data_IF_156492575150
#
_entry.id   IF_156492575150
#
_cell.length_a   1.000
_cell.length_b   1.000
_cell.length_c   1.000
_cell.angle_alpha   90.00
_cell.angle_beta   90.00
_cell.angle_gamma   90.00
#
_symmetry.space_group_name_H-M   'P 1'
#
loop_
_entity.id
_entity.type
_entity.pdbx_description
1 polymer ?
#
# COMPACT_ATOMS: atom_id res chain seq x y z
N UNK A 1 -9.26 29.02 24.79
CA UNK A 1 -10.16 29.16 24.12
C UNK A 1 -9.24 28.81 22.73
N UNK A 2 -9.51 27.66 21.85
CA UNK A 2 -9.09 27.13 20.77
C UNK A 2 -10.37 26.51 20.43
N UNK A 3 -11.49 26.56 19.91
CA UNK A 3 -12.62 26.58 18.90
C UNK A 3 -12.03 26.21 17.73
N UNK A 4 -11.43 24.89 17.26
CA UNK A 4 -11.58 24.40 15.64
C UNK A 4 -12.38 23.09 15.64
N UNK A 5 -13.33 24.16 15.04
CA UNK A 5 -14.18 23.19 14.09
C UNK A 5 -14.42 21.79 13.86
N UNK A 6 -14.62 20.87 14.54
CA UNK A 6 -15.10 19.67 13.83
C UNK A 6 -16.67 19.58 12.74
N UNK A 7 -16.60 20.40 11.94
CA UNK A 7 -17.72 20.47 11.26
C UNK A 7 -18.14 18.84 10.73
N UNK A 8 -19.48 19.02 11.51
CA UNK A 8 -20.17 17.54 10.87
C UNK A 8 -20.64 17.55 9.57
N UNK A 9 -19.67 17.06 8.61
CA UNK A 9 -19.91 17.15 7.43
C UNK A 9 -20.64 15.62 7.27
N UNK A 10 -22.09 15.88 7.15
CA UNK A 10 -23.25 14.66 6.54
C UNK A 10 -22.19 13.70 5.46
N UNK A 11 -22.50 12.75 5.70
CA UNK A 11 -22.00 11.58 5.00
C UNK A 11 -21.95 11.88 3.47
N UNK A 12 -21.47 11.93 2.45
CA UNK A 12 -21.76 11.87 1.15
C UNK A 12 -21.76 10.60 1.12
N UNK A 13 -23.08 10.19 0.45
CA UNK A 13 -23.36 8.92 -0.06
C UNK A 13 -22.26 8.62 -1.00
N UNK A 14 -21.00 7.92 -0.91
CA UNK A 14 -20.26 7.38 -1.93
C UNK A 14 -21.00 5.71 -1.90
N UNK A 15 -21.82 5.85 -2.17
CA UNK A 15 -21.98 4.21 -2.44
C UNK A 15 -20.82 3.08 -3.31
N UNK A 16 -19.96 2.44 -2.27
CA UNK A 16 -18.98 1.34 -2.87
C UNK A 16 -20.27 0.87 -3.55
N UNK A 17 -19.47 -0.06 -4.90
CA UNK A 17 -20.40 -0.84 -5.13
C UNK A 17 -20.07 -2.28 -4.78
N UNK A 18 -19.13 -2.39 -3.73
CA UNK A 18 -18.96 -3.83 -3.08
C UNK A 18 -18.54 -4.08 -1.30
N UNK A 19 -19.59 -4.33 -0.96
CA UNK A 19 -19.25 -4.25 0.66
C UNK A 19 -18.27 -5.53 0.86
N UNK A 20 -17.07 -4.44 1.48
CA UNK A 20 -15.89 -4.84 2.19
C UNK A 20 -16.30 -5.12 3.54
N UNK A 21 -16.17 -6.61 3.64
CA UNK A 21 -16.95 -6.74 5.80
C UNK A 21 -15.81 -6.19 6.99
N UNK A 22 -16.72 -5.73 7.61
CA UNK A 22 -15.87 -5.45 9.19
C UNK A 22 -14.87 -7.03 9.35
N UNK A 23 -14.80 -7.63 8.83
CA UNK A 23 -14.09 -9.12 8.63
C UNK A 23 -12.38 -8.52 9.44
N UNK A 24 -11.91 -7.72 8.82
CA UNK A 24 -10.63 -7.46 8.95
C UNK A 24 -10.04 -7.44 10.18
N UNK A 25 -10.99 -6.04 10.91
CA UNK A 25 -10.53 -5.41 12.14
C UNK A 25 -10.57 -6.65 12.86
N UNK A 26 -12.29 -7.57 12.86
CA UNK A 26 -12.41 -8.49 14.20
C UNK A 26 -11.96 -9.59 14.96
N UNK A 27 -10.40 -9.55 14.21
CA UNK A 27 -9.21 -10.37 14.60
C UNK A 27 -8.40 -9.80 15.74
N UNK A 28 -8.29 -8.29 15.08
CA UNK A 28 -7.07 -7.04 15.60
C UNK A 28 -7.65 -6.25 16.58
N UNK A 29 -8.64 -5.94 17.11
CA UNK A 29 -9.66 -5.24 18.03
C UNK A 29 -10.73 -5.79 19.03
N UNK A 30 -10.71 -5.32 19.90
CA UNK A 30 -11.97 -5.63 20.83
C UNK A 30 -13.05 -5.17 20.70
N UNK A 31 -14.10 -5.89 20.95
CA UNK A 31 -15.25 -5.51 21.45
C UNK A 31 -15.56 -4.09 21.66
N UNK A 32 -15.00 -3.25 22.53
CA UNK A 32 -14.90 -1.79 22.75
C UNK A 32 -14.79 -0.55 21.93
N UNK A 33 -13.65 -1.11 21.11
CA UNK A 33 -12.88 -0.16 20.00
C UNK A 33 -14.02 -0.53 19.06
N UNK A 34 -14.41 -1.99 18.73
CA UNK A 34 -15.91 -2.48 17.42
C UNK A 34 -16.36 -1.26 17.98
N UNK A 35 -17.27 -1.30 19.29
CA UNK A 35 -18.18 -0.20 19.27
C UNK A 35 -18.26 1.35 19.01
N UNK A 36 -17.03 1.58 19.13
CA UNK A 36 -16.22 2.86 18.69
C UNK A 36 -16.50 3.19 17.46
N UNK A 37 -16.22 2.17 16.62
CA UNK A 37 -15.38 2.35 15.41
C UNK A 37 -16.61 2.09 14.16
N UNK A 38 -18.34 1.52 15.34
CA UNK A 38 -19.26 1.30 14.38
C UNK A 38 -20.29 2.99 13.91
N UNK A 39 -20.17 2.18 12.74
CA UNK A 39 -20.51 4.02 12.04
C UNK A 39 -20.17 4.17 10.86
N UNK A 40 -18.99 4.17 10.72
CA UNK A 40 -17.41 4.06 10.24
C UNK A 40 -17.79 3.21 8.58
N UNK A 41 -17.18 3.51 7.20
CA UNK A 41 -17.45 2.86 6.31
C UNK A 41 -15.82 2.51 6.38
N UNK A 42 -16.14 0.83 6.65
CA UNK A 42 -14.70 -0.01 6.57
C UNK A 42 -13.99 0.32 5.40
N UNK A 43 -14.81 -0.10 4.45
CA UNK A 43 -13.98 0.40 2.90
C UNK A 43 -13.24 1.65 2.66
N UNK A 44 -13.50 2.54 3.36
CA UNK A 44 -12.84 3.78 2.75
C UNK A 44 -11.79 4.08 4.50
N UNK A 45 -11.31 3.67 5.34
CA UNK A 45 -10.68 3.29 6.75
C UNK A 45 -9.23 3.33 5.94
N UNK A 46 -8.70 4.31 5.88
CA UNK A 46 -7.23 3.96 5.92
C UNK A 46 -5.91 3.42 6.30
N UNK A 47 -6.44 4.52 7.85
CA UNK A 47 -5.44 4.07 8.64
C UNK A 47 -6.46 4.64 10.43
N UNK A 48 -5.60 3.70 11.26
CA UNK A 48 -6.40 3.74 12.50
C UNK A 48 -5.40 4.42 13.86
N UNK A 49 -5.44 5.36 14.49
CA UNK A 49 -3.94 5.52 15.71
C UNK A 49 -4.75 5.64 17.10
N UNK A 50 -3.88 4.10 17.11
CA UNK A 50 -4.14 4.88 18.77
C UNK A 50 -2.92 5.06 19.26
N UNK A 51 -3.50 6.13 20.78
CA UNK A 51 -2.00 6.76 21.56
C UNK A 51 -2.94 6.77 22.76
N UNK A 52 -1.84 6.20 24.18
CA UNK A 52 -2.18 6.61 25.45
C UNK A 52 -2.58 7.95 25.97
N UNK A 53 -3.71 8.01 25.83
CA UNK A 53 -4.23 8.73 26.74
C UNK A 53 -4.57 10.24 25.77
N UNK A 54 -4.62 9.79 24.58
CA UNK A 54 -5.16 11.01 23.48
C UNK A 54 -6.31 10.64 22.72
N UNK A 55 -6.99 11.66 22.04
CA UNK A 55 -8.16 11.34 20.89
C UNK A 55 -8.12 10.09 20.28
N UNK A 56 -8.93 8.95 19.94
CA UNK A 56 -9.01 8.20 18.95
C UNK A 56 -8.55 8.73 17.29
N UNK A 57 -8.22 8.53 16.71
CA UNK A 57 -8.00 9.12 15.12
C UNK A 57 -7.96 7.90 14.29
N UNK A 58 -9.02 8.50 13.09
CA UNK A 58 -8.55 7.52 12.03
C UNK A 58 -8.95 8.54 10.70
N UNK A 59 -8.56 7.84 9.34
CA UNK A 59 -8.68 8.68 8.34
C UNK A 59 -9.61 7.56 7.20
N UNK A 60 -10.99 8.19 7.12
CA UNK A 60 -11.77 7.80 6.42
C UNK A 60 -11.97 8.70 4.80
N UNK A 61 -11.59 7.40 3.65
CA UNK A 61 -11.76 8.62 2.31
C UNK A 61 -10.40 10.24 2.57
N UNK A 62 -9.49 9.82 3.26
CA UNK A 62 -8.26 11.07 3.29
C UNK A 62 -8.86 12.00 4.34
N UNK A 63 -9.86 12.00 5.14
CA UNK A 63 -10.51 13.21 5.80
C UNK A 63 -9.99 12.01 7.50
N UNK A 64 -9.91 13.00 7.98
CA UNK A 64 -9.38 12.85 9.71
C UNK A 64 -10.50 12.87 10.58
N UNK A 65 -10.56 11.84 11.15
CA UNK A 65 -11.91 11.52 12.11
C UNK A 65 -11.33 11.57 13.49
N UNK A 66 -12.70 11.82 14.52
CA UNK A 66 -11.92 11.37 16.08
C UNK A 66 -13.53 11.21 16.18
N UNK A 67 -13.90 9.26 16.46
CA UNK A 67 -14.79 9.15 17.32
C UNK A 67 -15.53 9.27 18.35
N UNK A 68 -16.41 9.21 18.58
CA UNK A 68 -17.45 9.81 19.74
C UNK A 68 -18.65 8.87 20.40
N UNK A 69 -18.37 8.52 21.87
CA UNK A 69 -19.26 7.78 22.70
C UNK A 69 -20.15 8.99 23.15
N UNK A 70 -21.09 8.43 23.79
CA UNK A 70 -22.05 9.28 24.84
C UNK A 70 -21.70 10.25 25.74
N UNK A 71 -20.21 9.75 26.12
CA UNK A 71 -19.19 10.77 27.08
C UNK A 71 -18.50 11.71 26.11
N UNK A 72 -18.44 11.43 25.18
CA UNK A 72 -17.62 12.60 24.24
C UNK A 72 -16.68 12.01 23.45
N UNK A 73 -15.56 12.45 23.29
CA UNK A 73 -14.63 12.23 22.28
C UNK A 73 -13.71 10.66 22.62
N UNK A 74 -13.88 9.77 22.20
CA UNK A 74 -12.89 8.59 22.49
C UNK A 74 -11.67 8.87 22.99
N UNK A 75 -10.94 8.68 24.13
CA UNK A 75 -9.58 8.96 24.53
C UNK A 75 -8.80 6.97 24.98
N UNK A 76 -8.16 7.06 23.37
CA UNK A 76 -7.27 6.03 23.91
C UNK A 76 -6.79 5.79 25.52
N UNK A 77 -7.36 4.61 25.89
CA UNK A 77 -6.49 3.89 27.31
C UNK A 77 -5.44 2.81 26.79
N UNK A 78 -4.38 2.39 28.31
CA UNK A 78 -3.29 2.01 28.14
C UNK A 78 -4.32 0.17 27.44
N UNK A 79 -5.14 -0.01 28.38
CA UNK A 79 -5.53 -1.55 27.93
C UNK A 79 -6.33 -1.52 26.64
N UNK A 80 -6.49 -0.59 25.75
CA UNK A 80 -6.57 -0.66 24.28
C UNK A 80 -5.35 -0.73 23.45
N UNK A 81 -4.06 -0.22 23.72
CA UNK A 81 -2.97 -0.47 22.92
C UNK A 81 -2.57 -1.90 23.80
N UNK A 82 -2.38 -2.44 24.78
CA UNK A 82 -2.03 -3.65 25.50
C UNK A 82 -2.60 -4.91 24.27
N UNK A 83 -3.88 -4.54 24.23
CA UNK A 83 -4.75 -5.92 23.89
C UNK A 83 -4.62 -5.73 22.26
N UNK A 84 -4.60 -4.74 21.43
CA UNK A 84 -4.68 -4.97 19.99
C UNK A 84 -2.94 -5.04 19.94
N UNK A 85 -1.82 -4.94 21.01
CA UNK A 85 -0.66 -5.37 20.64
C UNK A 85 -0.40 -6.89 20.99
N UNK A 86 -0.97 -7.32 21.85
CA UNK A 86 -1.25 -8.47 22.39
C UNK A 86 -1.91 -9.24 21.18
N UNK A 87 -2.79 -9.18 20.67
CA UNK A 87 -3.60 -9.75 19.57
C UNK A 87 -2.14 -9.85 18.56
N UNK A 88 -2.34 -8.84 18.25
CA UNK A 88 -1.25 -8.66 16.52
C UNK A 88 0.20 -9.31 16.73
N UNK A 89 0.60 -9.65 18.41
CA UNK A 89 1.97 -10.47 18.57
C UNK A 89 1.25 -11.78 18.82
N UNK A 90 0.49 -12.03 18.57
CA UNK A 90 -0.27 -13.43 19.36
C UNK A 90 -0.28 -13.62 20.74
N UNK A 91 0.08 -12.95 21.35
CA UNK A 91 0.52 -12.68 23.29
C UNK A 91 1.90 -13.03 23.22
N UNK A 92 2.81 -13.17 22.28
CA UNK A 92 4.05 -13.47 22.46
C UNK A 92 5.18 -12.64 21.25
N UNK A 93 5.55 -11.63 22.61
CA UNK A 93 6.56 -10.16 21.78
C UNK A 93 7.94 -11.08 21.37
N UNK A 94 8.33 -12.04 21.42
CA UNK A 94 9.16 -12.24 21.29
C UNK A 94 9.19 -12.82 20.23
N UNK A 95 8.05 -13.61 19.37
CA UNK A 95 8.11 -14.30 18.00
C UNK A 95 8.10 -13.09 17.17
N UNK A 96 7.75 -12.26 17.60
CA UNK A 96 7.49 -10.84 16.51
C UNK A 96 8.73 -10.41 16.87
N UNK A 97 9.87 -10.35 17.55
CA UNK A 97 11.17 -9.28 17.78
C UNK A 97 11.56 -8.55 16.27
N UNK A 98 11.68 -9.78 15.26
CA UNK A 98 12.58 -9.32 14.24
C UNK A 98 11.14 -8.07 13.16
N UNK A 99 9.88 -7.73 13.90
CA UNK A 99 9.44 -7.08 13.29
C UNK A 99 9.22 -5.87 13.97
N UNK A 100 9.33 -6.02 15.18
CA UNK A 100 9.21 -4.77 16.13
C UNK A 100 10.83 -3.87 16.09
N UNK A 101 11.69 -4.48 15.65
CA UNK A 101 13.14 -3.81 15.38
C UNK A 101 13.09 -3.22 14.11
N UNK A 102 11.90 -3.03 13.11
CA UNK A 102 11.85 -2.37 11.85
C UNK A 102 10.72 -1.57 12.27
N UNK A 103 10.32 -1.18 13.28
CA UNK A 103 9.19 -0.39 14.00
C UNK A 103 7.76 -0.72 13.84
N UNK A 104 7.17 -1.94 12.91
CA UNK A 104 5.83 -2.23 12.77
C UNK A 104 5.78 -4.25 12.92
N UNK A 105 4.81 -4.63 13.13
CA UNK A 105 3.82 -5.79 13.07
C UNK A 105 3.13 -5.91 11.80
N UNK A 106 2.52 -6.88 11.38
CA UNK A 106 1.79 -7.46 10.47
C UNK A 106 1.20 -8.46 11.11
N UNK A 107 -0.26 -8.31 10.98
CA UNK A 107 -1.64 -8.91 10.99
C UNK A 107 -2.78 -8.70 10.30
N UNK A 108 -3.15 -10.17 9.83
CA UNK A 108 -4.05 -10.20 8.93
C UNK A 108 -3.90 -9.08 8.04
N UNK A 109 -2.97 -8.87 6.86
CA UNK A 109 -2.59 -7.97 6.25
C UNK A 109 -2.46 -6.67 6.58
N UNK A 110 -2.83 -6.17 7.85
CA UNK A 110 -2.76 -4.99 8.59
C UNK A 110 -1.27 -5.01 9.01
N UNK A 111 -0.85 -3.82 8.48
CA UNK A 111 0.68 -3.30 9.03
C UNK A 111 0.34 -2.28 10.09
N UNK A 112 0.90 -2.82 11.29
CA UNK A 112 1.05 -2.14 12.80
C UNK A 112 2.14 -1.26 13.16
N UNK A 113 2.30 0.13 12.89
CA UNK A 113 3.32 0.77 13.06
C UNK A 113 3.27 0.62 14.91
N UNK A 114 4.26 0.24 15.22
CA UNK A 114 4.78 0.67 16.79
C UNK A 114 5.39 1.25 17.24
N UNK A 115 4.83 2.23 18.36
CA UNK A 115 5.63 3.31 19.02
C UNK A 115 5.72 2.89 20.50
N UNK A 116 6.71 3.15 20.71
CA UNK A 116 7.05 3.07 22.27
C UNK A 116 8.87 3.43 22.74
N UNK A 117 9.77 3.17 23.98
CA UNK A 117 10.46 3.19 24.10
C UNK A 117 11.75 1.57 23.18
N UNK A 118 12.51 2.63 22.37
CA UNK A 118 13.64 1.56 21.86
C UNK A 118 14.11 1.22 22.82
N UNK A 119 15.13 0.02 22.55
CA UNK A 119 16.02 -0.29 23.14
C UNK A 119 17.28 -0.67 22.58
N UNK A 120 18.36 -0.12 22.71
CA UNK A 120 19.41 -0.16 21.58
C UNK A 120 21.02 -0.56 22.12
N UNK A 121 21.33 -1.16 21.51
CA UNK A 121 22.50 -2.27 21.28
C UNK A 121 23.49 -1.79 19.77
N UNK A 122 24.50 -1.40 20.30
CA UNK A 122 25.36 -1.64 18.82
C UNK A 122 24.51 -0.17 18.00
N UNK A 123 24.10 0.92 18.28
CA UNK A 123 23.19 1.69 17.11
C UNK A 123 22.32 1.38 16.60
N UNK A 124 22.19 0.03 16.87
CA UNK A 124 20.93 -0.59 16.27
C UNK A 124 19.84 -1.35 17.17
N UNK A 125 18.02 -0.83 17.28
CA UNK A 125 16.93 -0.73 18.15
C UNK A 125 16.83 -2.55 17.92
N UNK A 126 17.22 -2.85 19.54
CA UNK A 126 17.03 -4.85 19.18
C UNK A 126 15.70 -5.18 19.84
N UNK A 127 14.89 -3.91 20.31
CA UNK A 127 13.49 -3.93 20.88
C UNK A 127 12.40 -2.88 21.09
N UNK A 128 11.70 -2.92 20.69
CA UNK A 128 10.91 -1.48 21.50
C UNK A 128 10.52 -2.33 22.68
N UNK A 129 9.81 -1.20 24.18
CA UNK A 129 9.41 -1.56 25.28
C UNK A 129 8.63 -0.42 25.64
N UNK A 130 8.02 -0.36 26.44
CA UNK A 130 6.09 0.83 27.16
C UNK A 130 5.45 1.38 25.82
N UNK A 131 4.98 0.40 24.47
CA UNK A 131 4.40 0.88 23.44
C UNK A 131 2.96 1.90 24.02
N UNK A 132 3.26 2.63 23.45
CA UNK A 132 2.50 4.06 23.76
C UNK A 132 1.95 4.33 22.84
N UNK A 133 1.92 4.00 21.30
CA UNK A 133 1.10 4.28 20.63
C UNK A 133 1.61 3.08 19.42
N UNK A 134 0.15 3.02 18.73
CA UNK A 134 -0.29 2.01 17.58
C UNK A 134 -0.89 2.60 16.52
N UNK A 135 0.26 2.49 15.27
CA UNK A 135 -0.69 3.21 13.67
C UNK A 135 -0.88 1.90 12.75
N UNK A 136 -2.00 1.49 12.47
CA UNK A 136 -2.89 0.62 11.98
C UNK A 136 -3.33 0.97 11.14
N UNK A 137 -2.17 0.69 9.32
CA UNK A 137 -2.51 0.87 8.31
C UNK A 137 -3.50 -0.33 7.70
N UNK A 138 -4.65 0.60 6.80
CA UNK A 138 -5.56 -0.36 6.89
C UNK A 138 -5.23 -0.98 5.09
N UNK A 139 -4.43 -1.80 4.00
CA UNK A 139 -4.45 -2.02 2.74
C UNK A 139 -5.96 -2.27 2.12
N UNK A 140 -6.32 -1.41 1.37
CA UNK A 140 -7.41 -1.34 0.26
C UNK A 140 -7.01 -1.86 -1.11
N UNK A 141 -8.43 -2.89 -1.68
CA UNK A 141 -8.38 -3.13 -2.63
C UNK A 141 -9.23 -2.41 -3.30
N UNK A 142 -9.03 -1.92 -4.75
CA UNK A 142 -9.89 -1.36 -5.83
C UNK A 142 -10.18 -1.92 -6.55
N UNK A 143 -10.85 -3.15 -6.45
CA UNK A 143 -10.86 -3.75 -8.07
C UNK A 143 -11.90 -3.01 -9.27
N UNK A 144 -11.12 -2.78 -10.46
CA UNK A 144 -11.67 -2.30 -11.41
C UNK A 144 -11.22 -1.41 -11.71
N UNK A 145 -10.28 0.01 -10.63
CA UNK A 145 -9.73 0.87 -10.66
C UNK A 145 -8.97 0.98 -12.37
N UNK A 146 -8.47 -0.12 -12.62
CA UNK A 146 -7.17 -0.12 -13.40
C UNK A 146 -8.12 -0.48 -15.53
N UNK A 147 -9.32 -0.29 -15.00
CA UNK A 147 -9.83 -1.00 -16.55
C UNK A 147 -9.64 0.19 -17.77
N UNK A 148 -9.91 1.73 -16.92
CA UNK A 148 -9.76 2.33 -18.40
C UNK A 148 -8.00 2.47 -18.58
N UNK A 149 -6.88 2.01 -17.68
CA UNK A 149 -5.67 1.89 -18.24
C UNK A 149 -5.60 0.54 -18.98
N UNK A 150 -6.09 -0.80 -18.87
CA UNK A 150 -6.06 -2.13 -19.23
C UNK A 150 -6.67 -2.15 -20.67
N UNK A 151 -7.57 -1.26 -21.07
CA UNK A 151 -7.99 -0.71 -22.05
C UNK A 151 -7.24 -0.32 -23.07
N UNK A 152 -6.06 0.05 -22.75
CA UNK A 152 -5.08 1.24 -23.84
C UNK A 152 -4.02 0.84 -23.48
N UNK A 153 -3.81 0.33 -22.59
CA UNK A 153 -2.27 -0.50 -22.42
C UNK A 153 -2.23 -2.10 -23.45
N UNK A 154 -3.47 -3.12 -22.95
CA UNK A 154 -3.66 -4.01 -23.94
C UNK A 154 -3.90 -3.86 -25.48
N UNK A 155 -4.82 -2.97 -26.00
CA UNK A 155 -4.85 -2.42 -27.07
C UNK A 155 -5.79 -3.63 -28.34
N UNK A 156 -4.92 -4.07 -29.07
CA UNK A 156 -5.26 -4.91 -30.11
C UNK A 156 -5.57 -6.89 -29.47
N UNK A 157 -4.91 -6.92 -28.22
CA UNK A 157 -4.92 -7.95 -27.37
C UNK A 157 -3.13 -8.19 -26.78
N UNK A 158 -3.53 -8.89 -25.74
CA UNK A 158 -2.27 -9.44 -24.94
C UNK A 158 -0.75 -9.41 -25.63
N UNK A 159 -1.15 -9.75 -26.87
CA UNK A 159 0.90 -9.88 -26.81
C UNK A 159 1.43 -8.68 -27.70
N UNK A 160 0.26 -7.14 -27.60
CA UNK A 160 0.81 -6.03 -27.78
C UNK A 160 0.86 -5.30 -26.58
N UNK A 161 1.18 -5.85 -25.18
CA UNK A 161 0.72 -5.26 -24.21
C UNK A 161 1.88 -3.96 -23.82
N UNK A 162 1.19 -2.64 -23.80
CA UNK A 162 2.74 -1.52 -23.34
C UNK A 162 3.18 -1.77 -21.81
N UNK A 163 4.63 -1.37 -22.16
CA UNK A 163 5.22 -1.60 -20.89
C UNK A 163 4.51 0.05 -19.82
N UNK A 164 4.80 -0.35 -18.66
CA UNK A 164 3.51 1.47 -18.16
C UNK A 164 4.14 1.53 -17.06
N UNK A 165 4.14 3.09 -16.94
CA UNK A 165 4.40 3.74 -16.23
C UNK A 165 4.05 4.46 -15.23
N UNK A 166 3.41 4.30 -14.22
CA UNK A 166 2.39 4.75 -13.06
C UNK A 166 3.10 6.15 -12.50
N UNK A 167 2.46 7.48 -12.59
CA UNK A 167 3.80 8.44 -12.22
C UNK A 167 2.57 9.39 -11.29
N UNK A 168 2.77 9.86 -10.25
CA UNK A 168 1.92 10.28 -8.90
C UNK A 168 3.10 10.68 -7.56
N UNK A 169 1.77 11.93 -7.09
CA UNK A 169 2.64 12.10 -5.93
C UNK A 169 2.63 11.05 -4.64
N UNK A 170 3.06 10.39 -3.78
CA UNK A 170 2.83 10.16 -2.39
C UNK A 170 1.07 10.14 -1.78
N UNK A 171 0.70 9.04 -1.71
CA UNK A 171 -0.65 8.33 -1.53
C UNK A 171 -1.55 8.66 -2.37
N UNK A 172 -1.39 8.92 -3.60
CA UNK A 172 -2.37 9.06 -4.92
C UNK A 172 -2.95 7.67 -5.44
N UNK A 173 -2.51 6.58 -5.03
CA UNK A 173 -3.19 5.14 -4.92
C UNK A 173 -2.54 4.28 -6.39
N UNK A 174 -0.91 5.13 -6.59
CA UNK A 174 -0.05 4.15 -7.48
C UNK A 174 0.06 2.66 -7.18
N UNK A 175 -0.03 2.19 -5.90
CA UNK A 175 -0.03 0.85 -5.39
C UNK A 175 -1.19 -0.09 -5.62
N UNK A 176 -2.05 0.99 -5.75
CA UNK A 176 -3.82 0.07 -5.82
C UNK A 176 -4.16 -0.25 -7.09
N UNK A 177 -3.76 0.71 -8.22
CA UNK A 177 -3.82 0.89 -9.50
C UNK A 177 -2.95 -0.47 -10.18
N UNK A 178 -1.81 -0.49 -9.69
CA UNK A 178 -0.25 -1.65 -10.46
C UNK A 178 -0.99 -2.75 -9.85
N UNK A 179 -1.59 -3.04 -8.48
CA UNK A 179 -1.89 -4.00 -8.07
C UNK A 179 -3.27 -4.84 -8.87
N UNK A 180 -4.57 -3.81 -9.28
CA UNK A 180 -5.52 -3.89 -10.28
C UNK A 180 -5.10 -4.48 -11.49
N UNK A 181 -3.95 -3.64 -11.74
CA UNK A 181 -3.46 -3.94 -13.10
C UNK A 181 -2.60 -5.36 -13.20
N UNK A 182 -1.90 -5.88 -11.95
CA UNK A 182 -1.35 -7.06 -12.27
C UNK A 182 -2.47 -8.54 -12.33
N UNK A 183 -3.62 -7.84 -11.23
CA UNK A 183 -4.45 -8.79 -11.16
C UNK A 183 -5.64 -9.34 -12.63
N UNK A 184 -5.58 -8.11 -13.37
CA UNK A 184 -6.30 -8.10 -14.67
C UNK A 184 -5.47 -9.00 -15.86
N UNK A 185 -4.52 -8.80 -15.73
CA UNK A 185 -3.42 -8.97 -16.79
C UNK A 185 -2.97 -10.26 -16.36
N UNK A 186 -2.67 -10.66 -15.17
CA UNK A 186 -2.21 -12.38 -14.72
C UNK A 186 -2.94 -13.66 -15.18
N UNK A 187 -4.05 -13.65 -15.37
CA UNK A 187 -5.22 -14.24 -16.17
C UNK A 187 -4.67 -14.38 -17.42
N UNK A 188 -3.96 -13.55 -17.93
CA UNK A 188 -3.76 -13.97 -20.03
C UNK A 188 -2.06 -13.88 -19.87
N UNK A 189 -1.26 -13.84 -19.21
CA UNK A 189 -0.03 -13.35 -19.62
C UNK A 189 0.98 -14.19 -17.96
N UNK A 190 1.50 -14.88 -18.01
CA UNK A 190 2.89 -15.22 -16.97
C UNK A 190 3.27 -13.98 -16.51
N UNK A 191 2.77 -13.72 -15.26
CA UNK A 191 3.46 -12.08 -14.55
C UNK A 191 4.39 -12.35 -13.30
N UNK A 192 4.83 -11.73 -13.07
CA UNK A 192 5.59 -11.82 -11.66
C UNK A 192 5.64 -10.74 -11.06
N UNK A 193 5.74 -10.38 -9.89
CA UNK A 193 5.45 -9.13 -8.94
C UNK A 193 6.53 -9.36 -8.23
N UNK A 194 7.27 -8.06 -8.25
CA UNK A 194 8.06 -8.08 -7.43
C UNK A 194 8.10 -6.90 -6.19
N UNK A 195 7.33 -7.14 -5.56
CA UNK A 195 7.03 -6.60 -4.34
C UNK A 195 8.59 -6.51 -2.77
N UNK A 196 9.70 -5.38 -3.01
CA UNK A 196 10.45 -5.39 -2.16
C UNK A 196 9.92 -4.81 -1.01
N UNK A 197 8.75 -4.11 -0.81
CA UNK A 197 8.31 -3.28 0.51
C UNK A 197 7.20 -4.02 0.93
N UNK A 198 6.50 -5.30 0.14
CA UNK A 198 5.25 -5.77 1.00
C UNK A 198 3.81 -4.75 0.92
N UNK A 199 4.20 -4.05 -0.34
CA UNK A 199 2.95 -3.12 -0.41
C UNK A 199 1.84 -3.66 -1.53
N UNK A 200 2.27 -4.58 -2.70
CA UNK A 200 1.62 -5.26 -3.67
C UNK A 200 0.63 -6.18 -3.07
N UNK A 201 1.49 -7.08 -3.02
CA UNK A 201 0.84 -8.50 -2.20
C UNK A 201 0.58 -8.22 -0.94
N UNK A 202 1.02 -7.62 0.28
CA UNK A 202 1.05 -7.96 1.40
C UNK A 202 1.89 -8.60 1.99
N UNK A 203 2.07 -8.36 3.30
CA UNK A 203 3.44 -8.91 3.83
C UNK A 203 2.84 -10.73 3.43
N UNK A 204 1.64 -11.12 3.93
CA UNK A 204 1.43 -12.96 3.80
C UNK A 204 0.50 -13.30 2.64
N UNK A 205 0.80 -11.97 1.23
CA UNK A 205 0.41 -12.52 -0.03
C UNK A 205 -1.31 -12.26 0.01
N UNK A 206 -1.37 -11.08 1.26
CA UNK A 206 -3.50 -11.56 1.75
C UNK A 206 -3.84 -10.38 0.47
N UNK A 207 -3.53 -9.49 -0.54
CA UNK A 207 -3.68 -8.74 -1.23
C UNK A 207 -4.21 -9.82 -2.89
N UNK A 208 -5.07 -9.01 -3.65
CA UNK A 208 -5.54 -10.30 -4.78
C UNK A 208 -4.63 -9.67 -6.16
N UNK A 209 -4.03 -10.85 -6.37
CA UNK A 209 -2.86 -9.93 -7.29
C UNK A 209 -2.98 -10.89 -8.60
N UNK A 210 -3.87 -11.52 -8.95
CA UNK A 210 -4.69 -13.00 -9.65
C UNK A 210 -4.03 -13.57 -9.62
N UNK A 211 -3.59 -14.26 -10.75
CA UNK A 211 -2.26 -15.80 -10.93
C UNK A 211 -0.80 -15.12 -10.91
N UNK A 212 -0.62 -14.40 -10.70
CA UNK A 212 0.54 -13.59 -10.23
C UNK A 212 1.84 -14.45 -9.54
N UNK A 213 2.69 -14.70 -9.82
CA UNK A 213 3.43 -15.33 -8.87
C UNK A 213 4.16 -13.86 -7.94
N UNK A 214 4.46 -14.04 -7.17
CA UNK A 214 4.73 -13.12 -6.39
C UNK A 214 6.55 -13.01 -5.73
N UNK A 215 7.53 -12.29 -5.52
CA UNK A 215 8.69 -12.24 -5.28
C UNK A 215 8.48 -11.41 -4.46
N UNK A 216 8.70 -11.34 -2.42
CA UNK A 216 8.71 -10.47 -1.74
C UNK A 216 9.77 -10.05 -0.75
N UNK A 217 10.33 -9.25 -0.52
CA UNK A 217 11.50 -8.57 0.72
C UNK A 217 12.56 -8.79 -0.25
N UNK A 218 12.92 -9.29 -1.66
CA UNK A 218 14.04 -9.36 -2.00
C UNK A 218 14.43 -7.42 -2.83
N UNK A 219 15.69 -7.30 -2.73
CA UNK A 219 16.26 -6.06 -3.67
C UNK A 219 15.31 -5.97 -5.08
N UNK A 220 14.90 -4.66 -5.93
CA UNK A 220 14.51 -5.21 -7.11
C UNK A 220 16.12 -5.80 -8.21
N UNK A 221 17.05 -5.52 -8.37
CA UNK A 221 17.74 -5.62 -8.66
C UNK A 221 18.13 -7.19 -9.21
N UNK A 222 18.13 -7.95 -7.85
CA UNK A 222 18.26 -9.55 -7.63
C UNK A 222 17.14 -9.84 -7.88
N UNK A 223 15.93 -9.58 -7.38
CA UNK A 223 14.88 -10.42 -7.82
C UNK A 223 14.55 -10.46 -9.70
N UNK A 224 14.97 -8.87 -10.19
CA UNK A 224 14.74 -9.47 -11.78
C UNK A 224 15.64 -9.97 -12.08
N UNK A 225 17.13 -10.48 -12.30
CA UNK A 225 17.72 -11.41 -12.33
C UNK A 225 17.07 -12.58 -11.83
N UNK A 226 16.96 -12.67 -10.83
CA UNK A 226 16.34 -14.38 -10.57
C UNK A 226 15.25 -14.76 -10.92
N UNK A 227 14.47 -13.83 -11.58
CA UNK A 227 12.74 -13.92 -11.59
C UNK A 227 12.59 -13.94 -12.96
N UNK A 228 13.43 -13.61 -13.71
CA UNK A 228 13.14 -13.87 -15.42
C UNK A 228 13.96 -15.20 -15.63
N UNK A 229 14.67 -15.79 -14.58
CA UNK A 229 15.36 -17.05 -14.93
C UNK A 229 14.47 -18.31 -14.64
N UNK A 230 13.85 -17.87 -13.19
CA UNK A 230 13.03 -18.92 -12.57
C UNK A 230 11.27 -19.12 -13.36
N UNK A 231 10.92 -18.15 -13.41
CA UNK A 231 9.65 -17.76 -13.48
C UNK A 231 9.36 -17.79 -15.79
N UNK A 232 9.99 -17.52 -16.58
CA UNK A 232 10.13 -16.90 -17.87
C UNK A 232 9.36 -15.95 -18.00
N UNK A 233 8.71 -14.98 -17.35
CA UNK A 233 7.55 -14.10 -16.69
C UNK A 233 7.79 -13.13 -18.49
N UNK A 234 6.14 -12.86 -18.52
CA UNK A 234 5.92 -11.83 -19.83
C UNK A 234 5.84 -10.35 -19.66
N UNK A 235 5.00 -9.98 -18.34
CA UNK A 235 5.38 -9.10 -17.38
C UNK A 235 5.82 -9.10 -16.25
N UNK A 236 6.61 -7.89 -15.62
CA UNK A 236 6.54 -7.94 -14.73
C UNK A 236 6.10 -6.59 -14.27
N UNK A 237 5.48 -6.28 -13.08
CA UNK A 237 4.85 -5.57 -12.07
C UNK A 237 5.54 -5.45 -11.14
N UNK A 238 6.29 -4.20 -10.79
CA UNK A 238 6.85 -3.66 -9.49
C UNK A 238 6.08 -1.98 -9.06
N UNK A 239 6.48 -2.29 -8.11
CA UNK A 239 6.61 -0.99 -7.16
C UNK A 239 7.43 0.23 -7.60
N UNK A 240 7.62 1.04 -7.20
CA UNK A 240 8.26 1.99 -6.88
C UNK A 240 9.68 2.01 -7.13
N UNK A 241 10.03 2.98 -8.26
CA UNK A 241 11.28 3.16 -8.88
C UNK A 241 11.99 4.16 -8.10
N UNK A 242 12.86 4.09 -7.92
CA UNK A 242 13.34 5.24 -6.91
C UNK A 242 15.11 5.41 -7.09
N UNK A 243 15.71 4.30 -7.57
CA UNK A 243 17.05 4.67 -7.72
C UNK A 243 17.16 4.40 -9.27
N UNK A 244 18.60 5.03 -9.53
CA UNK A 244 19.11 4.74 -10.78
C UNK A 244 19.27 3.70 -11.47
N UNK A 245 19.77 2.56 -10.20
CA UNK A 245 20.11 0.85 -10.50
C UNK A 245 18.84 0.34 -10.90
N UNK A 246 17.11 1.17 -10.48
CA UNK A 246 16.46 0.42 -10.82
C UNK A 246 15.78 0.47 -12.32
N UNK A 247 16.35 1.91 -12.69
CA UNK A 247 16.02 2.02 -14.43
C UNK A 247 16.71 1.62 -15.60
N UNK A 248 17.97 1.21 -14.84
CA UNK A 248 18.83 0.06 -15.68
C UNK A 248 18.30 -1.19 -15.78
N UNK A 249 18.00 -1.85 -14.80
CA UNK A 249 17.47 -2.85 -14.01
C UNK A 249 16.28 -3.20 -15.16
N UNK A 250 15.20 -2.26 -15.15
CA UNK A 250 14.09 -2.63 -15.91
C UNK A 250 14.63 -2.68 -17.56
N UNK A 251 15.53 -1.38 -17.84
CA UNK A 251 15.88 -1.53 -19.36
C UNK A 251 16.57 -3.20 -19.88
N UNK A 252 17.39 -3.59 -18.84
CA UNK A 252 18.08 -4.85 -18.73
C UNK A 252 16.83 -6.05 -19.44
N UNK A 253 15.54 -6.05 -18.60
CA UNK A 253 14.33 -6.95 -18.78
C UNK A 253 14.07 -6.50 -20.03
N UNK A 254 13.41 -5.21 -20.32
CA UNK A 254 13.00 -4.95 -21.38
C UNK A 254 13.65 -5.58 -22.48
N UNK A 255 15.01 -5.07 -22.71
CA UNK A 255 15.97 -6.05 -23.42
C UNK A 255 15.25 -7.80 -23.81
N UNK A 256 15.01 -8.13 -22.57
CA UNK A 256 14.78 -9.58 -22.60
C UNK A 256 13.65 -9.79 -23.28
N UNK A 257 12.61 -9.13 -23.86
CA UNK A 257 11.36 -9.13 -24.57
C UNK A 257 10.39 -9.12 -23.23
N UNK A 258 10.32 -8.66 -21.81
CA UNK A 258 9.41 -8.46 -21.05
C UNK A 258 9.08 -7.76 -21.01
N UNK A 259 7.65 -7.10 -20.68
CA UNK A 259 6.61 -5.97 -20.61
C UNK A 259 7.20 -5.76 -18.95
N UNK A 260 6.80 -4.49 -18.32
CA UNK A 260 7.46 -3.71 -17.22
C UNK A 260 5.71 -2.64 -16.73
N UNK A 261 5.34 -3.22 -15.72
CA UNK A 261 4.52 -2.19 -15.26
C UNK A 261 4.97 -1.89 -13.97
N UNK A 262 5.05 -0.11 -13.92
CA UNK A 262 6.34 0.00 -12.55
C UNK A 262 5.62 1.41 -12.00
N UNK A 263 5.55 1.92 -10.89
CA UNK A 263 5.26 3.21 -10.53
C UNK A 263 6.68 4.05 -10.17
N UNK A 264 6.15 5.55 -10.45
CA UNK A 264 7.52 6.58 -9.79
C UNK A 264 6.82 7.18 -9.06
N UNK A 265 7.06 8.04 -7.62
CA UNK A 265 6.65 9.41 -7.12
C UNK A 265 7.30 10.68 -8.51
N UNK A 266 6.26 11.49 -8.34
CA UNK A 266 6.61 12.48 -9.63
C UNK A 266 5.52 13.26 -9.77
N UNK A 267 5.51 14.43 -10.75
CA UNK A 267 3.72 15.26 -10.68
C UNK A 267 3.67 15.17 -12.26
N UNK A 268 4.65 14.48 -13.20
CA UNK A 268 4.19 14.00 -14.26
C UNK A 268 5.25 13.80 -15.11
N UNK A 269 5.34 13.16 -16.62
CA UNK A 269 6.42 13.12 -17.08
C UNK A 269 7.42 13.74 -17.29
N UNK A 270 6.98 15.38 -17.50
CA UNK A 270 8.00 16.20 -17.88
C UNK A 270 8.93 16.70 -16.25
N UNK A 271 8.37 16.38 -15.65
CA UNK A 271 8.93 16.44 -14.24
C UNK A 271 10.30 15.38 -14.26
N UNK A 272 9.33 14.11 -14.28
CA UNK A 272 10.96 12.87 -14.25
C UNK A 272 11.92 13.11 -15.23
N UNK A 273 11.71 14.23 -16.49
CA UNK A 273 12.44 14.33 -17.21
C UNK A 273 13.91 14.94 -16.86
N UNK A 274 13.09 16.04 -16.06
CA UNK A 274 14.40 17.15 -15.63
C UNK A 274 15.10 16.09 -14.30
N UNK A 275 14.82 15.12 -13.77
CA UNK A 275 15.38 14.38 -12.64
C UNK A 275 16.55 13.49 -13.53
N UNK A 276 18.21 13.86 -12.87
CA UNK A 276 19.14 13.23 -13.02
C UNK A 276 18.89 11.21 -12.85
N UNK A 277 18.09 10.89 -12.02
CA UNK A 277 18.08 9.65 -11.67
C UNK A 277 17.06 8.62 -12.62
N UNK A 278 16.38 9.33 -12.91
CA UNK A 278 15.40 9.29 -14.03
C UNK A 278 15.28 9.25 -15.29
N UNK A 279 16.91 9.69 -16.29
CA UNK A 279 17.44 10.03 -17.32
C UNK A 279 17.07 8.53 -18.24
N UNK A 280 16.44 8.92 -19.12
CA UNK A 280 15.95 8.05 -20.04
C UNK A 280 14.85 6.86 -19.88
N UNK A 281 14.02 7.20 -18.79
CA UNK A 281 12.74 6.68 -17.92
C UNK A 281 11.76 6.15 -19.49
N UNK A 282 11.41 7.37 -20.00
CA UNK A 282 11.05 8.01 -21.01
C UNK A 282 10.85 6.61 -22.36
N UNK A 283 12.01 6.54 -22.53
CA UNK A 283 12.72 5.08 -23.55
C UNK A 283 12.00 3.84 -23.26
N UNK A 284 11.86 3.54 -21.97
CA UNK A 284 11.59 2.29 -21.34
C UNK A 284 9.97 1.99 -21.39
N UNK A 285 9.21 2.92 -21.53
CA UNK A 285 7.57 2.98 -21.41
C UNK A 285 7.15 3.51 -22.71
N UNK A 286 5.90 2.83 -23.13
CA UNK A 286 4.90 2.83 -24.02
C UNK A 286 3.77 3.70 -23.04
N UNK A 287 3.60 3.45 -22.71
CA UNK A 287 2.42 3.99 -21.58
C UNK A 287 2.81 4.83 -20.15
N UNK A 288 2.19 5.75 -20.25
CA UNK A 288 2.43 6.87 -19.09
C UNK A 288 1.27 7.13 -18.31
N UNK A 289 0.78 7.27 -17.13
CA UNK A 289 -0.34 7.39 -16.19
C UNK A 289 -0.09 8.55 -15.35
N UNK A 290 -1.02 9.12 -15.14
CA UNK A 290 -0.35 9.84 -13.98
C UNK A 290 -1.71 10.32 -13.47
N UNK A 291 -1.93 9.96 -12.01
CA UNK A 291 -2.85 10.01 -10.93
C UNK A 291 -2.58 11.18 -10.46
N UNK A 292 -3.67 11.82 -9.62
CA UNK A 292 -4.11 12.68 -8.46
C UNK A 292 -4.23 11.95 -7.56
N UNK A 293 -4.53 12.74 -6.34
CA UNK A 293 -5.31 12.17 -5.48
C UNK A 293 -6.21 11.11 -5.39
N UNK A 294 -6.28 10.32 -4.45
CA UNK A 294 -7.67 9.27 -4.91
C UNK A 294 -7.55 8.63 -5.92
N UNK A 295 -6.46 8.35 -6.48
CA UNK A 295 -6.83 7.23 -7.31
C UNK A 295 -7.16 8.04 -8.34
N UNK A 296 -7.54 9.20 -8.67
CA UNK A 296 -8.07 9.83 -10.05
C UNK A 296 -7.08 9.71 -10.96
N UNK A 297 -7.51 8.97 -12.27
CA UNK A 297 -6.28 9.00 -13.53
C UNK A 297 -6.67 10.42 -13.95
N UNK A 298 -5.26 11.26 -14.28
CA UNK A 298 -5.58 12.78 -14.58
C UNK A 298 -5.27 12.69 -15.91
N UNK A 299 -4.26 11.94 -16.65
CA UNK A 299 -3.71 11.11 -18.10
C UNK A 299 -3.53 9.77 -18.44
N UNK A 300 -3.76 9.73 -19.75
CA UNK A 300 -2.89 8.16 -20.02
C UNK A 300 -2.41 8.83 -20.94
N UNK A 301 -0.89 8.58 -21.60
CA UNK A 301 -0.33 9.26 -22.36
C UNK A 301 0.28 7.71 -23.40
N UNK A 302 0.02 8.10 -24.96
CA UNK A 302 0.24 6.74 -25.04
C UNK A 302 1.87 7.27 -25.73
N UNK A 303 2.91 6.69 -26.25
CA UNK A 303 4.09 6.94 -27.46
C UNK A 303 4.09 6.67 -28.84
#
# INVERSE_FOLDING_TARGET
MFDGCCLALSPLNFAHPYPISFSMFRGLIDGRLERVLEGFDEGLVTEVRLRVGKPLVLFQGGVRCCPRTESGVYVVTRDDVDRVLGIASDFSIYAVNDQLTKGYLVKDGIRIGVVGRGVVEGGRIVTVKDVNALVLRIPHEVKGCADKVIERVVGDGYSHLKSTLVISPPGAGKTTLLRDMARQVSTHLNTLVIDERFELGGVDGTLDLGESEVMSGVPKAVAYEFGVRSTSPQLIVTDELFRREDIEAVKDIMRCGVKVFASVHGKNLDDLKCSETFVGIEECFQCFVTLAPIGKIVSIYEK
#
